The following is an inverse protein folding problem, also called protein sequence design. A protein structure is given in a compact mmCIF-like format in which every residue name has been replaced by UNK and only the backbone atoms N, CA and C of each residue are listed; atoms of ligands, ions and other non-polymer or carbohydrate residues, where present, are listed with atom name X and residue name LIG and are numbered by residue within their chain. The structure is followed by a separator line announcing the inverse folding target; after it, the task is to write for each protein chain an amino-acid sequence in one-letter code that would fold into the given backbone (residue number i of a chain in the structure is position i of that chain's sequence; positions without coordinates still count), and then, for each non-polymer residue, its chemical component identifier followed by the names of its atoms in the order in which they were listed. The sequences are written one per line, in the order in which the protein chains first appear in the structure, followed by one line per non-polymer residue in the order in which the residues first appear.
data_IF_670007190829
#
_entry.id   IF_670007190829
#
_cell.length_a   1.000
_cell.length_b   1.000
_cell.length_c   1.000
_cell.angle_alpha   90.00
_cell.angle_beta   90.00
_cell.angle_gamma   90.00
#
_symmetry.space_group_name_H-M   'P 1'
#
loop_
_entity.id
_entity.type
_entity.pdbx_description
1 polymer ?
#
# COMPACT_ATOMS: atom_id res chain seq x y z
N UNK A 1 28.71 13.30 -4.03
CA UNK A 1 28.27 11.69 -2.71
C UNK A 1 27.16 11.89 -2.30
N UNK A 2 25.66 11.03 -2.47
CA UNK A 2 25.29 10.59 -1.68
C UNK A 2 24.96 9.33 -1.58
N UNK A 3 25.63 8.78 -0.90
CA UNK A 3 24.77 7.21 -0.39
C UNK A 3 24.26 6.57 -0.97
N UNK A 4 24.42 5.44 -1.24
CA UNK A 4 24.16 4.06 -1.19
C UNK A 4 23.68 3.47 -0.09
N UNK A 5 22.41 3.83 0.39
CA UNK A 5 22.30 3.46 1.89
C UNK A 5 20.92 2.48 1.16
N UNK A 6 20.39 2.38 0.43
CA UNK A 6 19.71 1.16 -0.55
C UNK A 6 19.83 -0.38 -0.26
N UNK A 7 20.07 -0.74 0.79
CA UNK A 7 20.53 -2.04 1.08
C UNK A 7 19.75 -2.70 1.79
N UNK A 8 18.64 -2.31 2.56
CA UNK A 8 17.47 -3.01 3.45
C UNK A 8 16.23 -2.20 3.07
N UNK A 9 15.17 -3.28 3.34
CA UNK A 9 13.34 -2.47 3.12
C UNK A 9 13.38 -1.56 4.08
N UNK A 10 13.10 -0.32 3.64
CA UNK A 10 12.93 0.74 4.65
C UNK A 10 11.31 0.33 5.32
N UNK A 11 11.21 -0.71 6.39
CA UNK A 11 10.15 -1.32 7.22
C UNK A 11 9.42 0.01 7.97
N UNK A 12 9.79 1.13 8.57
CA UNK A 12 9.20 2.08 9.27
C UNK A 12 7.63 2.43 8.61
N UNK A 13 6.65 2.69 9.52
CA UNK A 13 5.28 2.94 8.34
C UNK A 13 5.10 4.53 7.61
N UNK A 14 4.28 4.48 6.72
CA UNK A 14 3.93 5.38 6.14
C UNK A 14 3.36 6.22 7.06
N UNK A 15 3.64 7.49 7.30
CA UNK A 15 2.94 8.63 8.01
C UNK A 15 2.08 9.52 7.05
N UNK A 16 2.12 9.89 5.81
CA UNK A 16 1.48 10.35 4.62
C UNK A 16 1.54 10.32 3.80
N UNK A 17 0.30 10.69 2.66
CA UNK A 17 0.13 10.10 1.52
C UNK A 17 -0.31 11.23 0.57
N UNK A 18 -0.18 11.79 -0.29
CA UNK A 18 -0.34 13.19 -1.06
C UNK A 18 -0.59 12.11 -2.95
N UNK A 19 -1.10 13.37 -3.39
CA UNK A 19 -0.85 13.17 -4.98
C UNK A 19 -0.52 14.25 -5.60
N UNK A 20 0.43 14.48 -6.82
CA UNK A 20 0.92 15.33 -7.57
C UNK A 20 1.05 15.27 -8.56
N UNK A 21 0.71 16.47 -9.64
CA UNK A 21 1.18 16.56 -10.70
C UNK A 21 2.64 16.29 -11.70
N UNK A 22 3.38 17.03 -11.06
CA UNK A 22 4.93 16.76 -11.42
C UNK A 22 6.00 16.37 -10.34
N UNK A 23 6.37 15.30 -10.61
CA UNK A 23 7.26 14.50 -9.75
C UNK A 23 8.08 15.28 -9.34
N UNK A 24 8.55 16.66 -9.92
CA UNK A 24 9.90 17.31 -9.56
C UNK A 24 9.47 18.45 -8.82
N UNK A 25 7.91 18.63 -8.39
CA UNK A 25 7.33 19.44 -7.55
C UNK A 25 7.09 18.43 -6.39
N UNK A 26 7.44 17.72 -5.99
CA UNK A 26 7.24 16.26 -4.47
C UNK A 26 7.42 17.30 -3.13
N UNK A 27 6.57 17.54 -2.63
CA UNK A 27 6.94 18.30 -1.15
C UNK A 27 8.25 17.80 -0.52
N UNK A 28 9.21 18.32 0.19
CA UNK A 28 10.55 18.26 0.72
C UNK A 28 9.86 17.02 1.79
N UNK A 29 10.68 15.91 2.44
CA UNK A 29 10.45 14.64 2.39
C UNK A 29 9.45 13.41 2.35
N UNK A 30 8.95 13.87 1.11
CA UNK A 30 8.23 12.98 0.57
C UNK A 30 8.83 11.84 -0.95
N UNK A 31 8.12 10.88 -1.04
CA UNK A 31 9.05 10.07 -1.91
C UNK A 31 8.33 9.74 -3.38
N UNK A 32 8.41 10.22 -4.36
CA UNK A 32 7.41 10.09 -5.70
C UNK A 32 7.56 8.22 -6.30
N UNK A 33 6.82 7.73 -6.35
CA UNK A 33 5.93 6.85 -6.93
C UNK A 33 5.93 7.22 -8.52
N UNK A 34 6.81 6.97 -9.19
CA UNK A 34 7.07 8.04 -10.40
C UNK A 34 6.99 6.67 -11.57
N UNK A 35 7.09 5.33 -11.19
CA UNK A 35 7.51 4.10 -11.72
C UNK A 35 6.92 3.05 -11.17
N UNK A 36 6.68 1.94 -12.37
CA UNK A 36 6.30 0.75 -11.49
C UNK A 36 7.14 -0.14 -11.38
N UNK A 37 6.80 -0.74 -10.85
CA UNK A 37 7.62 -1.43 -10.03
C UNK A 37 8.38 -2.99 -10.62
N UNK A 38 7.58 -3.18 -11.67
CA UNK A 38 7.23 -4.81 -12.78
C UNK A 38 8.68 -3.94 -13.36
N UNK A 39 7.97 -3.09 -14.09
CA UNK A 39 8.48 -3.09 -15.99
C UNK A 39 9.08 -1.50 -15.74
N UNK A 40 9.64 -0.68 -14.80
CA UNK A 40 10.10 0.61 -14.71
C UNK A 40 9.29 1.43 -15.83
N UNK A 41 8.01 1.17 -15.57
CA UNK A 41 7.31 2.24 -16.96
C UNK A 41 6.54 3.69 -16.02
N UNK A 42 6.08 4.73 -16.53
CA UNK A 42 5.65 5.74 -15.80
C UNK A 42 4.23 5.27 -15.29
N UNK A 43 4.18 5.51 -13.88
CA UNK A 43 3.21 4.77 -13.00
C UNK A 43 2.24 6.15 -13.15
N UNK A 44 2.06 6.64 -13.82
CA UNK A 44 0.83 7.97 -14.27
C UNK A 44 -0.58 7.58 -13.87
N UNK A 45 -0.98 7.92 -12.53
CA UNK A 45 -2.35 7.00 -12.47
C UNK A 45 -3.26 7.96 -12.94
N UNK A 46 -3.43 8.98 -13.98
CA UNK A 46 -4.29 10.42 -14.31
C UNK A 46 -4.41 9.07 -15.89
N UNK A 47 -3.36 8.68 -16.72
CA UNK A 47 -3.73 8.37 -18.00
C UNK A 47 -4.84 7.79 -18.61
N UNK A 48 -5.50 8.34 -19.26
CA UNK A 48 -6.28 7.92 -20.56
C UNK A 48 -6.07 8.64 -21.87
N UNK A 49 -5.41 8.47 -23.06
CA UNK A 49 -5.26 8.83 -24.24
C UNK A 49 -5.84 11.00 -24.09
N UNK A 50 -4.80 11.40 -24.23
CA UNK A 50 -4.65 13.05 -24.59
C UNK A 50 -4.25 12.72 -25.58
N UNK A 51 -4.97 12.83 -27.08
CA UNK A 51 -4.41 12.52 -28.04
C UNK A 51 -4.12 14.03 -28.99
N UNK A 52 -4.75 15.36 -28.18
CA UNK A 52 -5.14 16.58 -28.39
C UNK A 52 -4.70 17.88 -27.10
N UNK A 53 -4.68 17.37 -25.74
CA UNK A 53 -4.65 18.40 -25.12
C UNK A 53 -3.39 18.16 -24.09
N UNK A 54 -2.78 19.40 -22.99
CA UNK A 54 -1.59 19.16 -22.19
C UNK A 54 -1.90 18.02 -21.45
N UNK A 55 -0.66 17.13 -21.60
CA UNK A 55 -0.74 16.26 -20.38
C UNK A 55 -0.74 16.75 -18.91
N UNK A 56 -2.23 15.92 -18.38
CA UNK A 56 -2.79 16.00 -16.95
C UNK A 56 -2.07 14.29 -16.49
N UNK A 57 -1.03 14.28 -15.65
CA UNK A 57 -0.16 13.47 -14.84
C UNK A 57 -0.70 13.69 -13.66
N UNK A 58 -0.58 12.25 -12.42
CA UNK A 58 -1.20 11.77 -11.32
C UNK A 58 -0.46 11.17 -10.80
N UNK A 59 0.79 11.32 -9.68
CA UNK A 59 1.44 10.77 -9.00
C UNK A 59 1.68 10.50 -7.78
N UNK A 60 1.55 9.30 -7.19
CA UNK A 60 1.22 8.78 -5.54
C UNK A 60 2.84 9.78 -5.22
N UNK A 61 2.87 10.20 -3.94
CA UNK A 61 3.88 10.17 -3.45
C UNK A 61 3.79 9.84 -1.24
N UNK A 62 4.71 9.20 -1.24
CA UNK A 62 4.78 9.05 -0.01
C UNK A 62 5.84 9.59 1.28
N UNK A 63 5.08 9.54 2.59
CA UNK A 63 6.35 10.11 3.49
C UNK A 63 6.44 9.15 4.98
N UNK A 64 7.51 8.96 5.34
CA UNK A 64 7.08 8.25 6.48
C UNK A 64 8.06 9.05 7.69
N UNK A 65 8.26 10.49 7.33
CA UNK A 65 8.85 11.71 8.43
C UNK A 65 7.22 12.63 8.58
N UNK A 66 6.98 12.90 7.57
CA UNK A 66 5.91 14.30 7.25
C UNK A 66 4.70 13.21 7.65
N UNK A 67 3.97 14.04 8.21
CA UNK A 67 2.28 13.33 8.62
C UNK A 67 1.68 14.33 10.36
N UNK A 68 0.54 13.53 10.29
CA UNK A 68 0.41 13.17 12.11
C UNK A 68 1.05 13.15 12.92
N UNK A 69 1.55 13.99 14.01
CA UNK A 69 2.62 12.94 14.81
C UNK A 69 1.78 12.28 15.85
N UNK A 70 2.37 10.50 15.96
CA UNK A 70 2.20 9.90 16.78
C UNK A 70 0.69 8.84 15.60
N UNK A 71 0.15 9.53 14.35
CA UNK A 71 -0.19 8.86 14.10
C UNK A 71 0.58 8.00 12.26
N UNK A 72 -0.10 6.89 12.25
CA UNK A 72 0.24 6.47 10.65
C UNK A 72 -0.56 5.61 10.09
N UNK A 73 -0.26 5.24 8.52
CA UNK A 73 -1.68 5.13 7.67
C UNK A 73 -1.69 3.43 8.10
N UNK A 74 -3.04 2.92 8.48
CA UNK A 74 -3.12 1.63 8.99
C UNK A 74 -3.37 0.62 7.74
N UNK A 75 -4.18 1.53 6.88
CA UNK A 75 -4.70 0.54 6.01
C UNK A 75 -4.90 1.99 4.12
N UNK A 76 -5.10 1.29 3.69
CA UNK A 76 -5.28 1.93 2.31
C UNK A 76 -6.35 1.25 1.03
N UNK A 77 -7.25 1.66 0.30
CA UNK A 77 -8.28 1.34 -0.58
C UNK A 77 -8.22 1.72 -1.66
N UNK A 78 -8.73 1.23 -2.33
CA UNK A 78 -9.35 1.89 -3.57
C UNK A 78 -10.62 1.91 -4.29
N UNK A 79 -11.38 3.12 -4.21
CA UNK A 79 -12.84 3.21 -4.34
C UNK A 79 -13.17 3.67 -5.87
N UNK A 80 -14.66 3.42 -6.26
CA UNK A 80 -14.55 4.67 -7.05
C UNK A 80 -15.31 6.02 -6.83
N UNK A 81 -14.89 6.87 -7.53
CA UNK A 81 -14.43 8.53 -7.09
C UNK A 81 -15.87 9.03 -6.50
N UNK A 82 -16.90 8.55 -7.32
CA UNK A 82 -18.65 9.41 -6.89
C UNK A 82 -18.31 8.04 -5.37
N UNK A 83 -17.92 7.27 -5.23
CA UNK A 83 -18.45 6.46 -4.22
C UNK A 83 -17.83 6.71 -2.50
N UNK A 84 -19.03 6.62 -1.48
CA UNK A 84 -18.64 6.77 0.19
C UNK A 84 -17.34 6.00 0.34
N UNK A 85 -16.65 6.51 0.98
CA UNK A 85 -15.07 6.33 1.73
C UNK A 85 -15.69 5.18 2.67
N UNK A 86 -15.10 4.31 3.04
CA UNK A 86 -15.66 3.49 4.12
C UNK A 86 -15.49 4.11 5.83
N UNK A 87 -15.66 3.57 6.72
CA UNK A 87 -15.74 4.33 7.77
C UNK A 87 -14.47 4.44 8.42
N UNK A 88 -13.76 5.80 8.59
CA UNK A 88 -12.45 6.31 9.00
C UNK A 88 -11.56 6.47 8.10
N UNK A 89 -12.02 5.78 6.44
CA UNK A 89 -10.94 6.63 5.71
C UNK A 89 -11.50 7.74 5.24
N UNK A 90 -10.25 8.37 5.06
CA UNK A 90 -9.89 10.12 5.17
C UNK A 90 -9.97 9.84 2.99
N UNK A 91 -10.31 11.15 2.23
CA UNK A 91 -9.63 11.03 0.94
C UNK A 91 -8.59 12.01 0.47
N UNK A 92 -8.32 11.79 -0.73
CA UNK A 92 -6.87 12.79 -1.00
C UNK A 92 -8.16 13.46 -2.46
N UNK A 93 -8.23 14.68 -1.79
CA UNK A 93 -9.08 15.32 -3.26
C UNK A 93 -8.42 16.08 -4.03
N UNK A 94 -7.46 16.87 -3.76
CA UNK A 94 -6.76 17.87 -4.33
C UNK A 94 -4.82 17.17 -4.44
N UNK A 95 -4.30 17.98 -5.98
CA UNK A 95 -2.92 17.50 -5.70
C UNK A 95 -2.16 18.89 -4.84
N UNK A 96 -1.22 17.79 -4.22
CA UNK A 96 -0.61 18.76 -2.94
C UNK A 96 0.55 20.11 -3.59
N UNK A 97 0.82 20.04 -4.97
CA UNK A 97 1.32 20.94 -6.02
C UNK A 97 0.60 22.29 -6.54
N UNK A 98 -0.25 21.52 -7.20
CA UNK A 98 -0.73 22.65 -8.13
C UNK A 98 -2.48 22.81 -7.83
N UNK A 99 -2.91 22.20 -6.64
CA UNK A 99 -4.15 22.78 -6.18
C UNK A 99 -5.06 21.65 -7.21
N UNK A 100 -4.90 20.81 -8.15
CA UNK A 100 -5.61 20.09 -8.99
C UNK A 100 -6.25 18.89 -8.40
N UNK A 101 -6.98 18.88 -9.04
CA UNK A 101 -8.36 17.51 -9.18
C UNK A 101 -7.40 16.27 -8.78
N UNK A 102 -7.40 15.48 -7.69
CA UNK A 102 -5.94 14.39 -7.49
C UNK A 102 -6.85 13.48 -7.90
N UNK A 103 -7.94 13.16 -8.33
CA UNK A 103 -8.24 11.41 -9.02
C UNK A 103 -9.29 11.73 -10.77
N UNK A 104 -9.06 10.53 -11.17
CA UNK A 104 -10.55 9.86 -12.48
C UNK A 104 -10.98 9.00 -12.16
N UNK A 105 -12.18 9.00 -12.13
CA UNK A 105 -13.27 7.54 -11.93
C UNK A 105 -12.84 6.97 -10.72
N UNK A 106 -11.17 6.49 -10.24
CA UNK A 106 -11.44 5.85 -9.04
C UNK A 106 -10.24 6.50 -8.45
N UNK A 107 -10.21 6.46 -6.99
CA UNK A 107 -9.26 7.57 -6.17
C UNK A 107 -8.76 6.57 -4.77
N UNK A 108 -8.12 7.02 -4.05
CA UNK A 108 -7.11 6.21 -3.04
C UNK A 108 -8.07 6.95 -2.10
N UNK A 109 -8.28 6.23 -0.65
CA UNK A 109 -8.79 6.59 0.47
C UNK A 109 -7.96 5.91 1.16
N UNK A 110 -7.80 6.35 2.80
CA UNK A 110 -6.50 6.04 3.10
C UNK A 110 -7.57 6.03 4.89
N UNK A 111 -6.88 5.14 6.05
CA UNK A 111 -7.17 5.24 7.32
C UNK A 111 -6.34 5.76 8.26
N UNK A 112 -5.63 6.85 8.63
CA UNK A 112 -5.04 6.82 9.71
C UNK A 112 -5.63 6.32 11.17
N UNK A 113 -4.29 5.81 11.78
CA UNK A 113 -5.14 5.79 13.25
C UNK A 113 -3.36 5.60 14.34
N UNK A 114 -3.64 6.20 15.36
CA UNK A 114 -2.61 6.20 16.61
C UNK A 114 -2.17 4.96 16.27
N UNK A 115 -0.08 5.11 16.23
CA UNK A 115 0.50 3.89 16.41
C UNK A 115 0.44 2.71 17.29
N UNK A 116 0.26 3.50 18.82
CA UNK A 116 -0.49 2.33 19.92
C UNK A 116 -1.92 1.83 19.40
N UNK A 117 -2.41 1.82 18.46
CA UNK A 117 -3.76 1.68 18.54
C UNK A 117 -3.94 0.74 17.20
N UNK A 118 -3.40 0.96 16.04
CA UNK A 118 -3.22 0.74 14.62
C UNK A 118 -3.26 -0.87 14.51
N UNK A 119 -3.89 -1.40 13.76
CA UNK A 119 -3.61 -3.04 14.06
C UNK A 119 -2.57 -3.41 13.07
N UNK A 120 -2.37 -2.75 12.25
CA UNK A 120 -1.69 -2.89 10.93
C UNK A 120 -0.83 -1.04 10.74
N UNK A 121 -0.10 -1.81 9.87
CA UNK A 121 0.61 -0.31 9.63
C UNK A 121 1.27 -0.82 8.13
N UNK A 122 0.96 0.23 6.85
CA UNK A 122 1.41 0.54 5.71
C UNK A 122 2.78 1.06 5.79
N UNK A 123 3.78 -0.29 5.00
CA UNK A 123 5.02 0.04 4.86
C UNK A 123 5.84 0.87 3.55
N UNK A 124 4.69 0.14 2.77
CA UNK A 124 5.14 0.71 1.39
C UNK A 124 3.74 0.82 0.20
N UNK A 125 4.07 1.51 -0.51
CA UNK A 125 2.99 1.33 -1.79
C UNK A 125 3.40 1.27 -3.28
N UNK A 126 3.25 0.46 -3.59
CA UNK A 126 3.99 0.12 -5.28
C UNK A 126 2.91 0.34 -6.33
N UNK A 127 2.82 0.25 -7.31
CA UNK A 127 2.30 0.25 -8.62
C UNK A 127 2.89 -0.76 -9.80
N UNK A 128 1.87 -1.42 -9.92
CA UNK A 128 2.30 -2.66 -10.92
C UNK A 128 1.64 -2.24 -12.27
N UNK A 129 1.71 -2.48 -13.43
CA UNK A 129 1.32 -2.14 -14.64
C UNK A 129 1.17 -3.75 -14.78
N UNK A 130 1.74 -4.45 -15.57
CA UNK A 130 1.11 -5.80 -16.44
C UNK A 130 0.97 -7.24 -15.52
N UNK A 131 1.83 -7.20 -14.19
CA UNK A 131 1.76 -8.50 -13.48
C UNK A 131 0.76 -7.79 -12.67
N UNK A 132 -0.10 -8.68 -12.49
CA UNK A 132 -0.87 -8.57 -11.45
C UNK A 132 -1.22 -9.59 -10.32
N UNK A 133 0.10 -10.30 -10.47
CA UNK A 133 0.59 -10.66 -8.83
C UNK A 133 0.75 -10.55 -8.14
N UNK A 134 0.76 -10.29 -6.73
CA UNK A 134 1.21 -9.40 -5.79
C UNK A 134 2.81 -9.83 -5.10
N UNK A 135 3.95 -9.57 -4.89
CA UNK A 135 5.50 -9.50 -4.66
C UNK A 135 5.25 -9.97 -3.23
N UNK A 136 5.97 -11.21 -3.11
CA UNK A 136 6.16 -11.21 -1.39
C UNK A 136 5.66 -10.15 -0.39
N UNK A 137 5.51 -9.97 0.62
CA UNK A 137 5.34 -9.23 1.26
C UNK A 137 3.69 -7.89 1.18
N UNK A 138 3.45 -8.18 -0.45
CA UNK A 138 2.41 -7.04 -0.74
C UNK A 138 1.07 -7.30 -0.60
N UNK A 139 -0.33 -6.84 -0.39
CA UNK A 139 -1.13 -7.38 -0.38
C UNK A 139 -1.92 -6.16 -1.81
N UNK A 140 -2.65 -6.50 -2.31
CA UNK A 140 -3.74 -6.08 -3.67
C UNK A 140 -4.63 -5.16 -2.50
N UNK A 141 -4.50 -3.58 -2.84
CA UNK A 141 -5.48 -2.68 -2.61
C UNK A 141 -6.45 -2.36 -3.25
N UNK A 142 -6.36 -2.84 -4.37
CA UNK A 142 -7.23 -2.25 -5.71
C UNK A 142 -6.51 -1.70 -6.93
N UNK A 143 -7.35 -1.48 -7.90
CA UNK A 143 -6.29 -1.09 -9.57
C UNK A 143 -7.24 0.18 -9.60
N UNK A 144 -6.75 0.82 -10.05
CA UNK A 144 -6.60 1.95 -11.14
C UNK A 144 -6.50 1.86 -12.78
N UNK A 145 -7.57 2.30 -13.49
CA UNK A 145 -7.41 1.85 -14.81
C UNK A 145 -7.64 0.38 -14.81
N UNK A 146 -7.21 -0.11 -16.32
CA UNK A 146 -7.31 -1.39 -16.34
C UNK A 146 -5.78 -2.10 -16.44
N UNK A 147 -5.22 -1.08 -16.60
CA UNK A 147 -3.49 -1.51 -16.06
C UNK A 147 -2.61 -1.24 -15.47
N UNK A 148 -3.01 -0.49 -13.85
CA UNK A 148 -2.38 -0.24 -12.89
C UNK A 148 -2.90 -1.23 -11.83
N UNK A 149 -2.01 -1.69 -11.20
CA UNK A 149 -2.81 -2.95 -9.65
C UNK A 149 -1.97 -1.90 -8.48
N UNK A 150 -2.43 -1.73 -8.01
CA UNK A 150 -1.70 -0.94 -6.40
C UNK A 150 -1.14 -1.67 -5.59
N UNK A 151 -0.19 -2.32 -4.82
CA UNK A 151 0.08 -3.07 -3.68
C UNK A 151 0.39 -2.38 -2.84
N UNK A 152 0.33 -2.80 -1.36
CA UNK A 152 0.58 -2.29 -0.05
C UNK A 152 1.40 -3.31 0.41
N UNK A 153 2.63 -3.21 1.27
CA UNK A 153 3.02 -3.92 2.33
C UNK A 153 2.54 -3.33 3.47
N UNK A 154 2.11 -4.39 4.24
CA UNK A 154 1.96 -3.98 6.08
C UNK A 154 2.14 -5.24 6.66
N UNK A 155 2.28 -4.81 8.36
CA UNK A 155 2.61 -5.15 9.21
C UNK A 155 1.75 -5.20 9.81
N UNK A 156 1.43 -6.30 10.39
CA UNK A 156 0.67 -6.68 11.16
C UNK A 156 0.98 -6.49 13.04
N UNK A 157 0.16 -5.51 14.08
CA UNK A 157 0.39 -5.78 15.41
C UNK A 157 0.57 -6.98 15.91
N UNK A 158 0.25 -8.26 15.46
CA UNK A 158 0.91 -9.99 16.35
C UNK A 158 1.92 -10.34 15.68
N UNK A 159 2.44 -9.47 14.80
CA UNK A 159 3.76 -9.86 14.28
C UNK A 159 5.04 -9.00 14.79
N UNK A 160 4.87 -7.73 15.56
CA UNK A 160 5.65 -6.60 16.62
C UNK A 160 5.85 -7.09 17.99
N UNK A 161 5.31 -7.75 18.22
CA UNK A 161 5.78 -9.17 19.40
C UNK A 161 6.62 -9.83 19.27
N UNK A 162 7.97 -9.19 19.95
CA UNK A 162 9.44 -10.48 19.59
C UNK A 162 10.26 -10.88 18.70
N UNK A 163 10.98 -10.34 18.37
CA UNK A 163 12.70 -10.55 17.94
C UNK A 163 12.81 -11.79 17.72
N UNK A 164 12.03 -13.25 17.79
CA UNK A 164 12.48 -14.54 17.15
C UNK A 164 12.04 -14.88 15.96
N UNK A 165 12.55 -14.91 14.99
CA UNK A 165 12.18 -16.31 14.21
C UNK A 165 10.49 -16.33 13.81
N UNK A 166 10.20 -15.43 12.87
CA UNK A 166 8.84 -15.84 12.31
C UNK A 166 9.05 -15.52 10.43
N UNK A 167 9.60 -16.61 10.16
CA UNK A 167 8.45 -17.03 8.87
C UNK A 167 7.90 -17.05 8.67
N UNK A 168 6.64 -16.85 7.06
CA UNK A 168 5.26 -17.57 7.00
C UNK A 168 4.67 -16.93 7.79
N UNK A 169 3.61 -15.81 6.47
CA UNK A 169 2.09 -15.50 7.12
C UNK A 169 1.54 -15.30 5.16
N UNK A 170 1.01 -16.76 5.61
CA UNK A 170 0.05 -16.90 3.96
C UNK A 170 -0.86 -16.01 4.31
N UNK A 171 -1.39 -15.30 3.22
CA UNK A 171 -2.77 -14.47 3.38
C UNK A 171 -3.87 -15.88 2.88
N UNK A 172 -5.32 -15.57 3.47
CA UNK A 172 -6.24 -16.08 3.07
C UNK A 172 -7.40 -15.83 2.36
N UNK A 173 -7.50 -15.80 1.06
CA UNK A 173 -8.41 -15.79 0.34
C UNK A 173 -10.00 -16.67 0.33
N UNK A 174 -11.21 -16.02 0.44
CA UNK A 174 -11.94 -16.30 0.68
C UNK A 174 -12.59 -17.82 -0.02
N UNK A 175 -13.42 -18.49 0.94
CA UNK A 175 -14.28 -19.80 0.07
C UNK A 175 -14.21 -21.08 0.78
N UNK A 176 -13.47 -21.81 1.61
CA UNK A 176 -14.30 -22.80 2.16
C UNK A 176 -14.24 -23.06 3.66
N UNK A 177 -14.13 -23.29 4.48
CA UNK A 177 -14.13 -23.46 5.86
C UNK A 177 -12.76 -24.89 5.94
N UNK A 178 -11.63 -24.69 5.92
CA UNK A 178 -10.92 -25.50 6.87
C UNK A 178 -9.95 -24.97 7.61
N UNK A 179 -9.38 -24.91 8.52
CA UNK A 179 -9.04 -24.64 9.64
C UNK A 179 -7.59 -25.46 9.33
N UNK A 180 -6.47 -25.31 9.12
CA UNK A 180 -4.88 -25.87 9.30
C UNK A 180 -4.43 -24.97 10.34
N UNK A 181 -4.57 -25.33 11.48
CA UNK A 181 -3.38 -24.36 12.60
C UNK A 181 -2.10 -25.32 11.94
N UNK A 182 -1.22 -24.65 11.76
CA UNK A 182 0.60 -25.43 11.63
C UNK A 182 0.73 -24.89 12.97
N UNK A 183 1.16 -26.08 14.06
CA UNK A 183 1.94 -26.05 15.13
C UNK A 183 2.89 -26.45 15.02
N UNK A 184 4.51 -25.80 15.49
CA UNK A 184 5.61 -26.00 15.45
C UNK A 184 5.90 -26.32 16.54
N UNK A 185 6.34 -27.07 16.91
CA UNK A 185 6.93 -27.96 18.35
C UNK A 185 8.24 -28.31 17.85
N UNK A 186 9.08 -28.11 18.97
CA UNK A 186 10.79 -28.34 18.25
C UNK A 186 11.09 -28.05 17.06
N UNK A 187 11.04 -27.04 16.27
CA UNK A 187 11.77 -26.98 15.05
C UNK A 187 11.09 -27.70 14.01
N UNK A 188 10.57 -28.73 14.22
CA UNK A 188 9.50 -29.13 13.26
C UNK A 188 8.01 -29.09 12.71
N UNK A 189 8.13 -29.16 11.47
CA UNK A 189 6.61 -28.82 10.95
C UNK A 189 5.70 -29.93 11.22
N UNK A 190 4.64 -29.91 12.18
CA UNK A 190 3.94 -31.19 12.45
C UNK A 190 2.50 -30.85 11.53
N UNK A 191 1.77 -31.10 10.56
CA UNK A 191 0.60 -31.35 10.24
C UNK A 191 0.03 -32.26 10.74
N UNK A 192 -1.16 -31.36 11.71
CA UNK A 192 -2.32 -32.04 12.60
C UNK A 192 -3.57 -31.82 11.74
N UNK A 193 -4.22 -32.91 11.46
CA UNK A 193 -5.16 -32.85 11.63
C UNK A 193 -6.27 -32.33 12.32
N UNK A 194 -7.06 -31.63 12.42
CA UNK A 194 -8.28 -31.63 13.65
C UNK A 194 -9.13 -31.60 13.15
N UNK A 195 -9.70 -33.30 12.98
CA UNK A 195 -10.89 -33.90 12.89
C UNK A 195 -12.30 -33.18 14.32
N UNK A 196 -13.25 -32.25 13.60
CA UNK A 196 -14.10 -31.92 14.32
C UNK A 196 -14.89 -33.24 14.61
N UNK A 197 -15.01 -33.38 15.89
CA UNK A 197 -15.86 -33.93 16.93
C UNK A 197 -16.72 -33.37 17.87
N UNK A 198 -18.29 -33.64 17.40
CA UNK A 198 -19.26 -32.97 18.08
C UNK A 198 -20.11 -31.97 17.50
#
# INVERSE_FOLDING_TARGET
MHQVYKTLPDDRPIMSIHVIEDPDKCPTGFVVVSRTHDQDSDADLWREGSFFGKKCTRYICLSKTEGITDYIIESVAIINEKEVPPDGYALITRTADTDQRAWRKRQLCYRLARRNQAASAVTDIIVMGRLKKAPNGFSLAGYFLHLYVIFVAQLSRACSMHGKNVQNLYWKTSKRKRLHQNLCVDGRIIFKWIVDRL
#
